data_IF_496921259730
#
_entry.id   IF_496921259730
#
_cell.length_a   1.000
_cell.length_b   1.000
_cell.length_c   1.000
_cell.angle_alpha   90.00
_cell.angle_beta   90.00
_cell.angle_gamma   90.00
#
_symmetry.space_group_name_H-M   'P 1'
#
loop_
_entity.id
_entity.type
_entity.pdbx_description
1 polymer ?
#
# COMPACT_ATOMS: atom_id res chain seq x y z
N UNK A 1 -13.49 11.58 12.14
CA UNK A 1 -12.49 11.77 12.25
C UNK A 1 -11.29 13.19 11.54
N UNK A 2 -12.80 14.04 11.55
CA UNK A 2 -11.89 15.54 11.36
C UNK A 2 -11.13 16.19 11.81
N UNK A 3 -10.44 16.45 10.65
CA UNK A 3 -8.77 16.96 11.50
C UNK A 3 -7.53 15.57 11.44
N UNK A 4 -7.96 14.50 11.62
CA UNK A 4 -7.19 13.58 11.57
C UNK A 4 -6.38 13.28 10.58
N UNK A 5 -4.56 13.03 11.10
CA UNK A 5 -3.89 12.76 9.71
C UNK A 5 -3.86 11.43 9.31
N UNK A 6 -3.11 10.72 8.46
CA UNK A 6 -3.73 9.35 7.82
C UNK A 6 -2.28 9.39 7.48
N UNK A 7 -0.89 8.80 8.77
CA UNK A 7 0.35 8.75 8.10
C UNK A 7 0.03 6.97 8.31
N UNK A 8 0.25 6.19 9.21
CA UNK A 8 -0.30 4.90 9.58
C UNK A 8 -1.42 4.01 10.04
N UNK A 9 -1.35 3.09 9.67
CA UNK A 9 -2.86 1.96 10.18
C UNK A 9 -2.27 2.16 11.50
N UNK A 10 -1.28 2.06 12.33
CA UNK A 10 -1.35 2.13 13.77
C UNK A 10 -2.12 2.85 14.12
N UNK A 11 -1.95 4.34 13.78
CA UNK A 11 -2.87 5.61 14.53
C UNK A 11 -4.24 5.30 14.61
N UNK A 12 -4.74 4.31 14.24
CA UNK A 12 -6.41 3.80 13.70
C UNK A 12 -6.59 2.88 14.68
N UNK A 13 -7.69 3.04 14.94
CA UNK A 13 -8.12 1.70 15.69
C UNK A 13 -8.91 0.93 14.65
N UNK A 14 -9.29 -0.67 15.26
CA UNK A 14 -10.53 -1.15 14.21
C UNK A 14 -11.75 -0.65 13.63
N UNK A 15 -12.30 0.22 14.59
CA UNK A 15 -13.47 0.35 14.26
C UNK A 15 -13.47 1.54 13.46
N UNK A 16 -12.65 2.30 13.26
CA UNK A 16 -12.01 3.61 12.66
C UNK A 16 -11.54 3.19 11.29
N UNK A 17 -10.89 2.40 11.21
CA UNK A 17 -10.22 1.26 9.87
C UNK A 17 -11.66 0.86 9.15
N UNK A 18 -12.95 -0.28 9.34
CA UNK A 18 -13.91 -0.37 9.33
C UNK A 18 -14.26 0.49 8.73
N UNK A 19 -15.13 1.63 9.59
CA UNK A 19 -15.62 2.91 9.15
C UNK A 19 -14.95 3.54 7.54
N UNK A 20 -13.72 3.82 7.05
CA UNK A 20 -12.82 4.16 6.48
C UNK A 20 -13.46 3.27 4.81
N UNK A 21 -13.26 1.61 5.45
CA UNK A 21 -14.25 0.76 4.63
C UNK A 21 -15.21 0.87 3.80
N UNK A 22 -16.04 0.67 4.73
CA UNK A 22 -17.89 1.03 4.39
C UNK A 22 -17.96 2.27 3.79
N UNK A 23 -17.35 3.32 4.00
CA UNK A 23 -17.65 4.71 3.41
C UNK A 23 -16.86 4.69 1.96
N UNK A 24 -15.95 3.89 1.93
CA UNK A 24 -15.22 3.77 0.78
C UNK A 24 -15.89 2.44 -0.20
N UNK A 25 -16.87 1.42 -0.08
CA UNK A 25 -17.38 0.46 -1.02
C UNK A 25 -18.86 1.43 -0.69
N UNK A 26 -19.60 2.38 0.06
CA UNK A 26 -20.60 3.58 -0.44
C UNK A 26 -20.37 4.92 -1.58
N UNK A 27 -19.25 5.03 -1.22
CA UNK A 27 -18.56 5.97 -2.51
C UNK A 27 -18.22 5.05 -3.86
N UNK A 28 -18.02 3.90 -3.99
CA UNK A 28 -17.46 3.20 -4.89
C UNK A 28 -19.08 3.37 -5.48
N UNK A 29 -19.56 2.49 -4.45
CA UNK A 29 -21.28 2.17 -5.26
C UNK A 29 -21.94 3.30 -5.84
N UNK A 30 -21.89 4.26 -5.56
CA UNK A 30 -22.28 5.72 -5.35
C UNK A 30 -21.88 6.30 -6.58
N UNK A 31 -20.33 6.18 -7.31
CA UNK A 31 -19.20 6.41 -8.54
C UNK A 31 -19.85 5.57 -9.45
N UNK A 32 -20.64 3.96 -9.28
CA UNK A 32 -20.85 3.05 -10.13
C UNK A 32 -22.41 3.04 -11.02
N UNK A 33 -22.92 4.01 -10.05
CA UNK A 33 -24.32 4.14 -10.20
C UNK A 33 -24.33 5.67 -10.91
N UNK A 34 -23.28 6.29 -11.25
CA UNK A 34 -23.29 8.04 -11.61
C UNK A 34 -24.03 8.68 -10.76
N UNK A 35 -24.08 8.50 -9.31
CA UNK A 35 -24.35 9.38 -8.02
C UNK A 35 -23.81 10.33 -7.83
N UNK A 36 -24.06 11.90 -8.39
CA UNK A 36 -22.87 12.59 -7.58
C UNK A 36 -22.87 12.94 -6.03
N UNK A 37 -21.25 12.98 -5.55
CA UNK A 37 -21.24 12.71 -4.18
C UNK A 37 -20.08 14.02 -3.93
N UNK A 38 -19.86 14.90 -4.26
CA UNK A 38 -19.05 15.93 -3.73
C UNK A 38 -19.18 16.61 -2.35
N UNK A 39 -18.51 15.18 -1.46
CA UNK A 39 -18.81 16.17 -0.34
C UNK A 39 -17.98 16.70 0.58
N UNK A 40 -17.22 17.48 -0.48
CA UNK A 40 -15.77 17.94 -0.18
C UNK A 40 -15.71 19.14 -0.82
N UNK A 41 -16.99 20.07 -1.50
CA UNK A 41 -17.05 20.34 -2.38
C UNK A 41 -16.39 22.05 -1.97
N UNK A 42 -15.42 22.64 -2.87
CA UNK A 42 -15.07 23.81 -2.72
C UNK A 42 -13.53 23.88 -2.10
N UNK A 43 -13.19 22.57 -1.48
CA UNK A 43 -11.80 22.40 -1.12
C UNK A 43 -10.88 22.48 -2.02
N UNK A 44 -9.71 22.79 -1.71
CA UNK A 44 -8.32 22.74 -2.28
C UNK A 44 -7.51 21.52 -1.19
N UNK A 45 -6.53 20.21 -2.13
CA UNK A 45 -5.85 19.73 -1.93
C UNK A 45 -4.20 20.15 -2.12
N UNK A 46 -3.16 19.79 -2.26
CA UNK A 46 -2.04 19.83 -2.39
C UNK A 46 -1.55 18.13 -2.63
N UNK A 47 -1.22 17.59 -3.33
CA UNK A 47 0.17 16.70 -3.57
C UNK A 47 1.48 16.80 -3.98
N UNK A 48 2.34 15.98 -2.51
CA UNK A 48 3.40 16.35 -2.65
C UNK A 48 4.50 15.17 -2.36
N UNK A 49 4.85 15.25 -4.29
CA UNK A 49 5.47 13.77 -4.23
C UNK A 49 7.42 14.14 -4.57
N UNK A 50 8.22 13.45 -3.56
CA UNK A 50 9.93 13.43 -4.19
C UNK A 50 9.36 12.30 -4.72
N UNK A 51 8.83 10.90 -5.00
CA UNK A 51 9.01 9.92 -5.64
C UNK A 51 8.00 9.76 -6.75
N UNK A 52 7.89 9.48 -7.67
CA UNK A 52 7.27 9.51 -8.97
C UNK A 52 5.85 8.05 -8.66
N UNK A 53 4.36 8.44 -9.00
CA UNK A 53 3.56 7.45 -9.04
C UNK A 53 2.25 8.01 -9.80
N UNK A 54 2.57 7.10 -11.15
CA UNK A 54 0.96 7.11 -11.70
C UNK A 54 -0.21 6.44 -11.04
N UNK A 55 -0.17 4.97 -9.89
CA UNK A 55 -1.14 5.03 -9.74
C UNK A 55 -1.99 6.30 -8.68
N UNK A 56 -0.81 6.34 -7.39
CA UNK A 56 -0.90 7.58 -6.54
C UNK A 56 -1.70 8.72 -6.88
N UNK A 57 -0.64 9.06 -7.91
CA UNK A 57 -1.16 10.63 -8.32
C UNK A 57 -2.97 10.41 -8.76
N UNK A 58 -3.34 9.53 -9.59
CA UNK A 58 -4.46 9.77 -10.38
C UNK A 58 -4.96 9.31 -9.49
N UNK A 59 -5.36 8.39 -8.45
CA UNK A 59 -5.93 7.82 -7.36
C UNK A 59 -6.43 9.22 -6.34
N UNK A 60 -5.47 9.88 -6.25
CA UNK A 60 -5.51 11.29 -5.70
C UNK A 60 -6.85 12.33 -6.30
N UNK A 61 -6.26 12.50 -7.68
CA UNK A 61 -6.82 13.61 -8.30
C UNK A 61 -8.23 13.34 -8.99
N UNK A 62 -8.14 11.98 -9.32
CA UNK A 62 -9.58 11.46 -9.40
C UNK A 62 -10.94 11.61 -8.11
N UNK A 63 -10.44 11.07 -7.26
CA UNK A 63 -11.08 10.93 -5.71
C UNK A 63 -10.92 12.42 -5.63
N UNK A 64 -10.45 13.58 -5.77
CA UNK A 64 -10.55 15.10 -5.21
C UNK A 64 -11.85 15.33 -6.25
N UNK A 65 -11.20 15.29 -7.60
CA UNK A 65 -12.85 15.61 -8.45
C UNK A 65 -14.04 14.96 -8.19
N UNK A 66 -14.09 14.00 -7.71
CA UNK A 66 -15.28 13.09 -7.57
C UNK A 66 -15.78 13.70 -5.93
N UNK A 67 -15.44 14.32 -5.50
CA UNK A 67 -15.78 15.01 -4.14
C UNK A 67 -15.61 15.99 -4.14
N UNK A 68 -15.73 17.09 -5.40
CA UNK A 68 -15.60 18.58 -5.82
C UNK A 68 -14.89 19.20 -5.37
N UNK A 69 -13.27 18.78 -5.18
CA UNK A 69 -12.11 19.38 -4.79
C UNK A 69 -11.47 19.78 -5.57
N UNK A 70 -10.53 21.38 -5.53
CA UNK A 70 -9.34 21.20 -6.79
C UNK A 70 -8.09 20.14 -6.72
N UNK A 71 -7.07 20.37 -6.83
CA UNK A 71 -6.50 19.26 -6.32
C UNK A 71 -4.82 20.02 -7.37
N UNK A 72 -3.51 20.38 -6.71
CA UNK A 72 -2.30 20.78 -7.17
C UNK A 72 -1.91 19.55 -6.98
N UNK A 73 -0.97 19.19 -8.21
CA UNK A 73 0.31 18.10 -7.95
C UNK A 73 1.52 19.47 -8.23
N UNK A 74 2.83 18.90 -7.24
CA UNK A 74 3.60 19.17 -6.67
C UNK A 74 4.93 17.91 -7.17
N UNK A 75 5.24 17.62 -8.08
CA UNK A 75 6.18 16.39 -8.31
C UNK A 75 7.41 16.85 -7.81
N UNK A 76 8.38 16.10 -8.29
CA UNK A 76 9.92 16.40 -7.52
C UNK A 76 10.77 17.11 -7.93
N UNK A 77 10.34 17.95 -8.89
CA UNK A 77 11.04 19.24 -9.27
C UNK A 77 10.28 20.29 -9.01
N UNK A 78 8.96 20.22 -9.12
CA UNK A 78 7.96 21.08 -8.42
C UNK A 78 8.39 21.73 -6.68
N UNK A 79 8.84 21.39 -5.80
CA UNK A 79 9.18 21.36 -4.13
C UNK A 79 10.45 22.05 -4.32
N UNK A 80 10.15 23.06 -3.48
CA UNK A 80 11.83 23.61 -2.27
C UNK A 80 12.03 22.87 -1.39
N UNK A 81 10.93 22.27 -1.05
CA UNK A 81 10.96 21.39 0.21
C UNK A 81 12.42 20.47 0.90
N UNK A 82 13.21 20.88 1.79
CA UNK A 82 14.50 19.61 2.34
C UNK A 82 15.57 20.48 1.03
N UNK A 83 15.02 21.62 0.41
CA UNK A 83 16.56 21.82 -0.53
C UNK A 83 16.88 23.61 -0.02
N UNK A 84 15.71 24.19 -0.52
CA UNK A 84 16.04 25.52 0.32
C UNK A 84 15.23 25.79 1.28
N UNK A 85 13.90 25.33 1.57
CA UNK A 85 12.55 25.45 2.31
C UNK A 85 12.61 24.48 3.30
N UNK A 86 12.31 24.68 4.84
CA UNK A 86 12.39 23.40 5.73
C UNK A 86 11.05 22.90 5.14
N UNK A 87 11.42 21.35 6.28
CA UNK A 87 9.63 20.74 5.64
C UNK A 87 8.90 21.93 6.81
N UNK A 88 9.07 22.23 8.10
CA UNK A 88 8.46 22.49 8.65
C UNK A 88 7.75 23.65 8.04
N UNK A 89 8.59 25.08 7.08
CA UNK A 89 8.04 25.96 6.58
C UNK A 89 7.26 25.38 5.37
N UNK A 90 7.54 25.24 4.40
CA UNK A 90 6.60 24.16 3.58
C UNK A 90 5.50 23.86 3.95
N UNK A 91 5.41 22.78 5.56
CA UNK A 91 4.24 22.72 5.71
C UNK A 91 2.94 23.55 6.47
N UNK A 92 4.04 24.94 7.20
CA UNK A 92 3.16 25.88 7.26
C UNK A 92 2.43 26.75 6.28
N UNK A 93 3.30 27.13 5.07
CA UNK A 93 3.03 27.45 3.76
C UNK A 93 1.72 26.95 3.21
N UNK A 94 1.80 25.37 2.85
CA UNK A 94 0.94 24.66 2.19
C UNK A 94 -0.06 24.43 3.25
N UNK A 95 -0.50 24.46 4.93
CA UNK A 95 -1.64 24.19 5.42
C UNK A 95 -2.52 25.78 5.55
N UNK A 96 -1.93 26.83 5.16
CA UNK A 96 -2.65 28.34 4.84
C UNK A 96 -3.07 27.80 3.96
N UNK A 97 -2.54 27.62 2.97
CA UNK A 97 -3.32 27.17 0.99
C UNK A 97 -4.41 26.13 0.94
N UNK A 98 -3.97 25.29 1.13
CA UNK A 98 -4.98 24.20 0.93
C UNK A 98 -5.19 23.70 2.15
N UNK A 99 -6.34 22.97 2.20
CA UNK A 99 -7.27 22.03 3.02
C UNK A 99 -6.64 20.72 3.42
N UNK A 100 -6.17 20.20 2.87
CA UNK A 100 -5.21 19.10 3.35
C UNK A 100 -4.24 18.74 2.10
N UNK A 101 -3.04 17.80 2.84
CA UNK A 101 -2.04 18.04 2.01
C UNK A 101 -1.62 16.43 1.74
N UNK A 102 -1.69 15.73 0.66
CA UNK A 102 -1.06 14.69 0.85
C UNK A 102 0.89 14.24 0.25
N UNK A 103 1.39 13.44 0.71
CA UNK A 103 3.00 13.56 0.96
C UNK A 103 3.07 12.05 0.37
N UNK A 104 4.07 11.74 -0.95
CA UNK A 104 4.99 10.44 -0.92
C UNK A 104 5.75 10.88 -1.56
N UNK A 105 7.09 9.91 -0.50
CA UNK A 105 8.10 10.19 -0.51
C UNK A 105 9.31 8.98 0.29
N UNK A 106 10.16 9.74 1.27
CA UNK A 106 11.11 8.87 1.45
C UNK A 106 10.86 8.41 3.00
N UNK A 107 11.23 9.37 3.89
CA UNK A 107 11.43 9.10 5.63
C UNK A 107 9.96 9.16 5.98
N UNK A 108 9.26 8.03 6.91
CA UNK A 108 8.70 8.45 7.83
C UNK A 108 8.24 9.78 8.70
N UNK A 109 9.45 10.45 8.99
CA UNK A 109 9.63 11.30 10.16
C UNK A 109 9.45 12.67 8.79
N UNK A 110 9.43 12.86 7.61
CA UNK A 110 8.79 13.77 6.92
C UNK A 110 7.55 14.11 6.88
N UNK A 111 6.84 13.15 7.20
CA UNK A 111 5.32 12.77 7.03
C UNK A 111 5.00 13.23 8.02
N UNK A 112 5.65 12.86 8.92
CA UNK A 112 5.35 13.47 10.52
C UNK A 112 5.59 15.03 10.92
N UNK A 113 6.71 15.02 10.47
CA UNK A 113 6.65 16.61 10.42
C UNK A 113 6.04 17.32 9.29
N UNK A 114 5.44 16.94 8.33
CA UNK A 114 4.43 17.90 7.86
C UNK A 114 2.84 18.02 8.59
N UNK A 115 2.75 16.67 8.92
CA UNK A 115 1.39 16.67 9.88
C UNK A 115 1.34 17.44 10.86
N UNK A 116 2.87 17.89 11.93
CA UNK A 116 2.92 18.58 12.48
C UNK A 116 2.82 19.82 13.02
N UNK A 117 3.34 20.17 11.85
CA UNK A 117 3.10 21.87 11.00
C UNK A 117 1.72 22.53 10.14
N UNK A 118 1.50 21.68 9.77
CA UNK A 118 0.61 21.76 8.40
C UNK A 118 -0.72 22.75 8.93
N UNK A 119 -1.22 21.83 10.29
CA UNK A 119 -2.71 22.45 10.72
C UNK A 119 -3.83 22.22 10.03
N UNK A 120 -3.50 21.32 9.10
CA UNK A 120 -4.31 20.27 8.00
C UNK A 120 -4.10 19.44 8.15
N UNK A 121 -5.44 18.61 8.04
CA UNK A 121 -5.36 16.75 7.59
C UNK A 121 -3.97 16.53 6.61
N UNK A 122 -3.05 15.39 6.82
CA UNK A 122 -1.93 15.43 6.01
C UNK A 122 -2.10 13.77 5.81
N UNK A 123 -2.13 13.07 4.38
CA UNK A 123 -2.42 11.64 4.21
C UNK A 123 -0.95 11.61 3.67
N UNK A 124 -0.49 10.23 4.05
CA UNK A 124 0.48 9.43 3.39
C UNK A 124 0.16 8.46 2.58
N UNK A 125 0.73 8.99 1.30
CA UNK A 125 0.57 8.53 -0.32
C UNK A 125 1.85 7.17 -0.16
N UNK A 126 2.69 7.34 0.49
CA UNK A 126 3.88 6.54 0.88
C UNK A 126 5.54 6.96 1.45
N UNK A 127 5.28 6.16 2.03
CA UNK A 127 7.40 6.47 3.26
C UNK A 127 7.83 4.93 2.95
N UNK A 128 9.27 4.69 3.16
CA UNK A 128 9.66 4.01 3.54
C UNK A 128 9.28 3.03 4.44
N UNK A 129 9.21 3.34 5.15
CA UNK A 129 8.69 2.62 6.17
C UNK A 129 7.09 1.82 6.50
N UNK A 130 5.91 2.85 5.29
CA UNK A 130 4.59 2.66 5.91
C UNK A 130 3.74 2.91 4.31
N UNK A 131 2.59 2.42 3.91
CA UNK A 131 1.92 2.65 2.89
C UNK A 131 0.24 2.63 3.36
N UNK A 132 0.03 3.58 3.70
CA UNK A 132 -1.51 2.50 4.45
C UNK A 132 -2.30 3.16 3.44
N UNK A 133 -2.56 3.79 2.68
CA UNK A 133 -3.29 3.98 1.50
C UNK A 133 -4.12 2.97 0.63
N UNK A 134 -2.62 1.81 0.79
CA UNK A 134 -2.82 0.69 0.01
C UNK A 134 -3.14 -0.12 0.53
N UNK A 135 -3.03 -0.74 1.69
CA UNK A 135 -3.55 -1.57 2.59
C UNK A 135 -5.16 -1.31 2.93
N UNK A 136 -5.65 -0.30 2.59
CA UNK A 136 -7.51 0.05 2.66
C UNK A 136 -7.84 -0.48 1.50
N UNK A 137 -6.95 -0.25 0.31
CA UNK A 137 -7.67 -0.68 -0.81
C UNK A 137 -7.01 -2.16 -0.90
N UNK A 138 -6.22 -3.09 -0.11
CA UNK A 138 -6.12 -4.10 -0.32
C UNK A 138 -7.31 -5.24 0.61
N UNK A 139 -7.07 -4.45 1.69
CA UNK A 139 -8.79 -4.92 2.58
C UNK A 139 -10.04 -4.43 2.05
N UNK A 140 -10.00 -3.80 1.36
CA UNK A 140 -11.27 -3.75 0.98
C UNK A 140 -11.74 -4.59 -0.28
N UNK A 141 -10.61 -4.72 -1.54
CA UNK A 141 -10.38 -5.43 -2.28
C UNK A 141 -10.96 -7.21 -1.62
N UNK A 142 -9.75 -7.29 -0.65
CA UNK A 142 -10.23 -8.98 0.27
C UNK A 142 -11.76 -9.10 0.66
N UNK A 143 -12.25 -8.06 1.11
CA UNK A 143 -13.66 -7.75 1.60
C UNK A 143 -14.62 -8.37 0.65
N UNK A 144 -14.57 -7.60 -0.44
CA UNK A 144 -15.18 -7.84 -1.95
C UNK A 144 -15.83 -8.93 -2.23
N UNK A 145 -14.20 -10.09 -2.18
CA UNK A 145 -13.96 -11.37 -2.63
C UNK A 145 -14.23 -12.18 -1.72
N UNK A 146 -14.16 -11.86 -0.12
CA UNK A 146 -14.33 -12.74 0.87
C UNK A 146 -15.11 -12.98 1.95
N UNK A 147 -16.13 -11.65 1.54
CA UNK A 147 -17.05 -10.82 2.38
C UNK A 147 -16.52 -10.24 3.87
N UNK A 148 -15.41 -10.73 4.47
CA UNK A 148 -15.00 -10.86 5.55
C UNK A 148 -13.36 -10.52 5.83
N UNK A 149 -12.98 -9.75 6.77
CA UNK A 149 -11.17 -9.72 7.28
C UNK A 149 -10.93 -10.65 8.03
N UNK A 150 -11.84 -10.69 8.76
CA UNK A 150 -10.97 -11.37 10.15
C UNK A 150 -10.78 -13.15 10.13
N UNK A 151 -9.93 -13.62 10.68
CA UNK A 151 -9.35 -14.86 10.21
C UNK A 151 -8.96 -15.28 8.54
N UNK A 152 -9.27 -14.22 7.57
CA UNK A 152 -8.27 -14.58 6.37
C UNK A 152 -6.91 -15.02 7.02
N UNK A 153 -6.18 -15.78 5.65
CA UNK A 153 -4.82 -15.71 5.85
C UNK A 153 -4.10 -15.14 4.67
N UNK A 154 -3.41 -13.92 4.94
CA UNK A 154 -3.07 -13.21 4.06
C UNK A 154 -1.31 -13.79 3.87
N UNK A 155 -0.81 -14.30 3.26
CA UNK A 155 0.89 -14.44 2.90
C UNK A 155 1.55 -13.72 2.09
N UNK A 156 2.83 -12.69 2.75
CA UNK A 156 3.18 -11.59 2.11
C UNK A 156 4.70 -12.18 1.47
N UNK A 157 4.97 -12.15 0.24
CA UNK A 157 5.91 -13.23 -0.48
C UNK A 157 7.04 -12.19 -0.56
N UNK A 158 8.00 -12.05 0.01
CA UNK A 158 9.03 -10.49 -0.12
C UNK A 158 9.89 -10.19 0.90
N UNK A 159 10.17 -9.07 0.35
CA UNK A 159 11.27 -8.30 1.62
C UNK A 159 10.30 -7.60 2.26
N UNK A 160 9.60 -8.08 3.59
CA UNK A 160 8.92 -7.39 4.63
C UNK A 160 9.32 -6.50 5.56
N UNK A 161 10.82 -5.93 5.01
CA UNK A 161 11.21 -5.02 5.97
C UNK A 161 10.96 -3.23 5.39
N UNK A 162 10.09 -3.46 4.42
CA UNK A 162 9.54 -2.08 3.88
C UNK A 162 8.47 -1.86 4.11
N UNK A 163 7.91 -0.75 3.66
CA UNK A 163 6.82 -0.19 3.45
C UNK A 163 5.23 -1.25 3.70
N UNK A 164 5.45 -2.06 3.02
CA UNK A 164 4.06 -3.05 1.92
C UNK A 164 4.64 -3.87 3.18
N UNK A 165 5.41 -4.63 3.47
CA UNK A 165 5.19 -5.83 4.27
C UNK A 165 5.06 -5.23 6.22
N UNK A 166 5.44 -3.74 6.67
CA UNK A 166 5.54 -3.32 7.73
C UNK A 166 3.70 -2.97 7.63
N UNK A 167 3.20 -2.56 6.65
CA UNK A 167 1.77 -1.98 6.73
C UNK A 167 0.81 -2.89 6.63
N UNK A 168 1.41 -4.32 6.24
CA UNK A 168 0.35 -5.06 5.88
C UNK A 168 0.40 -6.20 7.22
N UNK A 169 1.42 -6.12 7.90
CA UNK A 169 1.28 -6.85 9.01
C UNK A 169 0.62 -6.14 9.90
N UNK A 170 0.36 -4.81 10.10
CA UNK A 170 0.17 -3.59 10.81
C UNK A 170 -1.38 -3.96 10.35
N UNK A 171 -1.60 -3.87 9.48
CA UNK A 171 -3.05 -3.86 9.18
C UNK A 171 -3.99 -5.13 9.45
N UNK A 172 -3.37 -6.25 9.01
CA UNK A 172 -3.60 -7.45 9.69
C UNK A 172 -3.59 -7.50 11.20
N UNK A 173 -2.72 -7.11 11.41
CA UNK A 173 -3.02 -6.89 13.62
C UNK A 173 -3.87 -6.37 14.11
N UNK A 174 -4.54 -5.15 13.09
CA UNK A 174 -5.49 -4.03 13.51
C UNK A 174 -6.55 -4.85 13.59
N UNK A 175 -6.96 -6.04 12.01
CA UNK A 175 -8.00 -6.43 11.82
C UNK A 175 -8.51 -7.95 11.97
N UNK A 176 -7.98 -8.66 13.10
CA UNK A 176 -7.76 -9.74 13.60
C UNK A 176 -7.66 -10.59 12.20
N UNK A 177 -6.51 -10.85 11.20
CA UNK A 177 -6.29 -11.57 10.17
C UNK A 177 -5.17 -12.24 10.64
N UNK A 178 -5.14 -13.19 9.90
CA UNK A 178 -3.69 -14.29 9.58
C UNK A 178 -2.53 -13.50 9.17
N UNK A 179 -1.89 -12.82 9.11
CA UNK A 179 -0.63 -12.35 8.32
C UNK A 179 1.26 -13.45 8.55
N UNK A 180 1.39 -13.66 7.29
CA UNK A 180 2.28 -14.30 7.26
C UNK A 180 3.63 -14.06 6.69
N UNK A 181 4.89 -13.23 6.57
CA UNK A 181 6.11 -12.45 6.17
C UNK A 181 6.53 -14.24 6.02
N UNK A 182 6.59 -14.43 4.45
CA UNK A 182 7.44 -15.26 3.89
C UNK A 182 8.76 -14.67 3.06
N UNK A 183 9.91 -14.92 3.51
CA UNK A 183 10.97 -14.47 3.09
C UNK A 183 12.28 -14.97 3.95
N UNK A 184 13.43 -14.63 3.43
CA UNK A 184 14.94 -14.83 4.05
C UNK A 184 14.20 -14.53 5.61
N UNK A 185 15.21 -14.71 6.34
CA UNK A 185 15.09 -14.06 8.27
C UNK A 185 15.13 -12.90 7.93
N UNK A 186 16.46 -12.66 7.60
CA UNK A 186 17.03 -11.25 7.46
C UNK A 186 16.36 -10.00 6.70
N UNK A 187 15.37 -10.31 6.38
CA UNK A 187 14.13 -9.70 5.50
C UNK A 187 12.35 -9.81 6.26
N UNK A 188 12.57 -10.23 7.27
CA UNK A 188 11.53 -9.89 7.84
C UNK A 188 11.23 -8.47 8.74
N UNK A 189 10.27 -8.05 9.57
CA UNK A 189 9.86 -6.65 9.59
C UNK A 189 10.80 -6.23 10.57
N UNK A 190 10.89 -5.30 11.43
CA UNK A 190 11.90 -4.95 12.44
C UNK A 190 11.00 -5.46 13.65
N UNK A 191 12.26 -5.55 14.89
CA UNK A 191 11.75 -6.21 16.27
C UNK A 191 10.95 -5.51 16.77
N UNK A 192 10.95 -4.21 16.63
CA UNK A 192 10.27 -3.13 17.48
C UNK A 192 8.83 -2.97 16.84
N UNK A 193 8.55 -3.03 15.58
CA UNK A 193 7.01 -3.51 15.04
C UNK A 193 6.71 -4.49 15.40
N UNK A 194 7.74 -5.75 14.86
CA UNK A 194 6.50 -6.67 15.65
C UNK A 194 6.77 -6.71 16.95
N UNK A 195 6.59 -6.30 17.74
CA UNK A 195 6.50 -6.19 19.10
C UNK A 195 4.82 -5.54 18.77
N UNK A 196 5.12 -4.17 18.86
CA UNK A 196 3.81 -3.70 18.69
C UNK A 196 2.70 -4.08 18.06
N UNK A 197 3.11 -4.96 16.65
CA UNK A 197 1.68 -5.44 16.27
C UNK A 197 1.53 -6.81 16.79
N UNK A 198 2.10 -7.47 17.64
CA UNK A 198 1.87 -8.33 18.71
C UNK A 198 0.99 -7.94 20.06
N UNK A 199 1.52 -7.11 20.10
CA UNK A 199 0.48 -6.14 21.32
C UNK A 199 -0.91 -6.11 20.89
N UNK A 200 -0.89 -5.70 19.56
CA UNK A 200 -2.34 -5.33 19.06
C UNK A 200 -2.93 -6.75 18.73
N UNK A 201 -2.31 -7.26 18.09
CA UNK A 201 -2.90 -9.05 17.82
C UNK A 201 -3.37 -9.67 19.11
N UNK A 202 -2.89 -9.50 20.42
CA UNK A 202 -3.22 -9.91 21.56
C UNK A 202 -4.57 -9.59 21.80
N UNK A 203 -4.89 -8.02 20.98
CA UNK A 203 -6.60 -7.30 21.64
C UNK A 203 -7.55 -7.90 20.58
N UNK A 204 -6.70 -8.22 19.01
CA UNK A 204 -8.00 -8.53 18.33
C UNK A 204 -8.29 -9.68 17.57
N UNK A 205 -7.03 -10.87 18.10
CA UNK A 205 -6.42 -12.37 17.82
C UNK A 205 -6.38 -12.51 16.57
N UNK A 206 -5.68 -11.49 16.31
CA UNK A 206 -4.32 -11.98 14.56
C UNK A 206 -3.90 -12.47 14.99
N UNK A 207 -3.53 -13.33 13.89
CA UNK A 207 -2.24 -14.27 14.10
C UNK A 207 -1.52 -13.99 13.33
N UNK A 208 0.10 -13.65 14.17
CA UNK A 208 1.39 -13.13 13.07
C UNK A 208 2.61 -14.22 12.95
N UNK A 209 3.06 -14.61 12.21
CA UNK A 209 3.64 -15.59 11.47
C UNK A 209 4.86 -15.42 10.33
N UNK A 210 5.96 -15.63 11.17
CA UNK A 210 7.34 -15.33 10.17
C UNK A 210 7.80 -16.77 9.18
N UNK A 211 7.42 -17.37 8.36
CA UNK A 211 8.15 -18.35 8.20
C UNK A 211 8.92 -18.22 6.41
N UNK A 212 10.52 -19.28 6.88
CA UNK A 212 11.36 -19.05 5.44
C UNK A 212 10.80 -20.01 4.15
N UNK A 213 10.12 -21.07 4.73
CA UNK A 213 9.33 -22.27 3.65
C UNK A 213 8.47 -21.35 2.73
N UNK A 214 8.37 -21.31 1.49
CA UNK A 214 7.36 -20.97 0.60
C UNK A 214 5.88 -21.76 0.41
N UNK A 215 5.62 -23.09 0.44
CA UNK A 215 5.21 -24.42 0.90
C UNK A 215 4.89 -24.38 1.79
N UNK A 216 5.26 -24.48 2.94
CA UNK A 216 4.74 -24.52 4.26
C UNK A 216 4.09 -23.00 4.74
N UNK A 217 4.41 -21.78 4.01
CA UNK A 217 3.60 -20.59 4.67
C UNK A 217 2.22 -20.54 3.22
N UNK A 218 2.40 -21.02 2.38
CA UNK A 218 1.19 -20.39 1.62
C UNK A 218 0.06 -21.57 1.89
N UNK A 219 0.59 -22.42 2.03
CA UNK A 219 -0.73 -23.68 2.47
C UNK A 219 -2.08 -23.11 3.30
N UNK A 220 -3.59 -23.40 2.43
CA UNK A 220 -4.90 -22.78 2.99
C UNK A 220 -4.58 -21.18 3.26
N UNK A 221 -3.63 -20.88 2.59
CA UNK A 221 -3.92 -19.14 2.18
C UNK A 221 -4.56 -18.74 1.49
N UNK A 222 -5.55 -17.70 2.09
CA UNK A 222 -6.82 -16.98 1.06
C UNK A 222 -6.36 -15.90 0.44
N UNK A 223 -4.92 -15.40 0.57
CA UNK A 223 -4.58 -14.18 -0.38
C UNK A 223 -2.77 -14.19 -0.03
N UNK A 224 -1.98 -14.78 -1.77
CA UNK A 224 -0.58 -14.37 -1.91
C UNK A 224 -0.61 -13.32 -2.21
N UNK A 225 -0.30 -12.67 -1.53
CA UNK A 225 0.44 -10.78 -1.66
C UNK A 225 1.88 -10.65 -2.10
N UNK A 226 2.64 -10.09 -2.98
CA UNK A 226 3.88 -9.74 -3.38
C UNK A 226 3.84 -8.45 -3.75
N UNK A 227 5.72 -8.17 -4.24
CA UNK A 227 5.68 -6.57 -4.32
C UNK A 227 7.12 -6.97 -4.82
N UNK A 228 7.73 -5.67 -5.83
CA UNK A 228 8.52 -5.90 -6.62
C UNK A 228 10.04 -6.51 -5.70
N UNK A 229 11.02 -6.59 -6.23
CA UNK A 229 12.38 -7.42 -5.21
C UNK A 229 12.90 -6.49 -5.06
N UNK A 230 13.28 -5.16 -5.68
CA UNK A 230 13.84 -4.31 -5.56
C UNK A 230 13.28 -2.78 -5.62
N UNK A 231 12.86 -1.82 -4.69
CA UNK A 231 12.62 -0.90 -4.18
C UNK A 231 12.91 0.28 -5.40
N UNK A 232 11.78 1.51 -6.05
CA UNK A 232 12.37 2.42 -6.76
C UNK A 232 13.36 3.51 -5.68
N UNK A 233 14.75 3.52 -6.37
CA UNK A 233 15.58 4.76 -5.22
C UNK A 233 16.57 3.42 -4.78
N UNK A 234 16.66 2.24 -4.75
CA UNK A 234 17.48 1.50 -4.51
C UNK A 234 18.52 1.40 -5.82
N UNK A 235 20.18 1.01 -5.41
CA UNK A 235 20.97 1.32 -6.40
C UNK A 235 20.76 -0.31 -7.25
N UNK A 236 21.29 -0.04 -8.62
CA UNK A 236 21.25 -1.24 -9.46
C UNK A 236 22.52 -2.59 -8.91
N UNK A 237 22.85 -2.45 -7.80
CA UNK A 237 24.06 -3.11 -7.43
C UNK A 237 23.82 -4.27 -6.52
N UNK A 238 22.20 -4.32 -6.28
CA UNK A 238 21.90 -5.16 -5.50
C UNK A 238 20.67 -6.08 -5.77
N UNK A 239 20.50 -5.50 -7.57
CA UNK A 239 19.57 -6.76 -8.24
C UNK A 239 20.28 -8.22 -8.52
N UNK A 240 21.62 -8.29 -8.55
CA UNK A 240 22.08 -10.06 -8.35
C UNK A 240 21.81 -10.75 -7.36
N UNK A 241 22.00 -10.05 -5.87
CA UNK A 241 22.20 -10.17 -4.50
C UNK A 241 20.06 -10.63 -4.18
N UNK A 242 19.38 -10.05 -4.79
CA UNK A 242 17.98 -9.74 -4.69
C UNK A 242 17.30 -11.30 -5.52
N UNK A 243 18.14 -11.34 -6.89
CA UNK A 243 17.63 -12.26 -7.61
C UNK A 243 17.76 -13.47 -6.72
N UNK A 244 19.17 -13.76 -6.39
CA UNK A 244 19.60 -14.62 -5.67
C UNK A 244 18.77 -15.03 -4.74
N UNK A 245 18.55 -14.28 -3.33
CA UNK A 245 17.63 -14.97 -2.62
C UNK A 245 16.72 -14.64 -2.27
N UNK A 246 15.89 -13.84 -3.60
CA UNK A 246 14.19 -13.90 -3.78
C UNK A 246 13.40 -14.92 -5.31
N UNK A 247 14.46 -15.51 -5.21
CA UNK A 247 14.13 -16.62 -6.50
C UNK A 247 13.07 -17.39 -5.85
N UNK A 248 13.31 -18.00 -4.71
CA UNK A 248 12.70 -19.30 -4.00
C UNK A 248 11.08 -18.75 -3.68
N UNK A 249 11.39 -17.05 -3.66
CA UNK A 249 9.77 -16.87 -3.08
C UNK A 249 9.38 -16.20 -3.87
N UNK A 250 9.15 -16.11 -5.55
CA UNK A 250 8.45 -15.95 -6.22
C UNK A 250 7.05 -16.66 -6.93
N UNK A 251 6.20 -16.24 -6.89
CA UNK A 251 4.63 -16.39 -6.48
C UNK A 251 4.84 -17.29 -8.18
N UNK A 252 4.42 -18.70 -7.88
CA UNK A 252 4.10 -19.51 -9.08
C UNK A 252 2.94 -19.88 -9.30
N UNK A 253 2.45 -20.52 -9.73
CA UNK A 253 1.25 -21.67 -9.66
C UNK A 253 1.30 -22.65 -9.54
N UNK A 254 2.19 -23.10 -9.10
CA UNK A 254 2.38 -24.46 -7.67
C UNK A 254 2.33 -23.92 -5.75
N UNK A 255 2.98 -22.52 -5.85
CA UNK A 255 2.30 -22.07 -4.41
C UNK A 255 0.99 -21.46 -4.59
N UNK A 256 0.20 -21.24 -5.79
CA UNK A 256 -1.26 -20.82 -5.78
C UNK A 256 -2.29 -22.34 -5.66
N UNK A 257 -2.14 -22.88 -6.44
CA UNK A 257 -2.09 -24.25 -6.19
C UNK A 257 -1.86 -25.17 -4.64
N UNK A 258 -0.94 -25.04 -4.10
CA UNK A 258 -0.57 -25.20 -2.60
C UNK A 258 -1.77 -24.51 -2.03
N UNK A 259 -2.19 -23.14 -1.80
CA UNK A 259 -2.92 -22.29 -0.96
C UNK A 259 -4.25 -22.10 -1.19
N UNK A 260 -4.83 -23.46 -2.69
CA UNK A 260 -5.83 -24.04 -3.44
C UNK A 260 -6.72 -23.17 -3.96
N UNK A 261 -8.04 -22.97 -5.25
CA UNK A 261 -8.64 -22.89 -5.90
C UNK A 261 -9.21 -21.43 -5.36
N UNK A 262 -9.55 -21.68 -4.20
CA UNK A 262 -10.35 -19.83 -3.87
C UNK A 262 -9.06 -18.80 -3.53
N UNK A 263 -7.79 -19.60 -3.33
CA UNK A 263 -6.69 -18.02 -3.23
C UNK A 263 -6.57 -17.10 -4.24
N UNK A 264 -6.43 -15.99 -3.70
CA UNK A 264 -6.38 -15.00 -5.00
C UNK A 264 -4.71 -14.24 -4.46
N UNK A 265 -4.74 -13.91 -5.72
CA UNK A 265 -3.27 -13.04 -5.94
C UNK A 265 -3.28 -11.81 -6.24
N UNK A 266 -2.70 -11.21 -4.99
CA UNK A 266 -2.74 -9.48 -4.89
C UNK A 266 -1.44 -8.71 -4.94
N UNK A 267 -1.20 -7.91 -5.86
CA UNK A 267 0.22 -6.93 -6.06
C UNK A 267 0.11 -5.59 -5.76
N UNK A 268 0.62 -4.99 -5.22
CA UNK A 268 0.55 -3.33 -5.29
C UNK A 268 0.75 -2.49 -6.69
N UNK A 269 1.63 -3.16 -7.62
CA UNK A 269 1.82 -2.77 -9.27
C UNK A 269 2.55 -1.35 -8.69
N UNK A 270 3.81 -1.54 -9.35
CA UNK A 270 3.87 -2.18 -10.77
C UNK A 270 4.55 -3.66 -10.45
N UNK A 271 4.47 -5.01 -11.32
CA UNK A 271 5.08 -6.14 -11.36
C UNK A 271 5.78 -6.11 -12.53
N UNK A 272 7.00 -7.18 -12.27
CA UNK A 272 7.28 -7.54 -13.11
C UNK A 272 7.36 -9.50 -13.74
N UNK A 273 6.47 -9.33 -14.07
CA UNK A 273 6.00 -10.80 -14.57
C UNK A 273 6.19 -11.07 -15.81
N UNK A 274 6.64 -10.43 -16.70
CA UNK A 274 6.79 -10.65 -18.35
C UNK A 274 8.02 -9.76 -18.86
N UNK A 275 8.34 -9.28 -19.91
CA UNK A 275 9.28 -8.55 -20.86
C UNK A 275 9.03 -7.01 -21.60
N UNK A 276 7.61 -7.09 -21.30
CA UNK A 276 7.25 -6.32 -21.82
C UNK A 276 7.35 -4.29 -21.36
N UNK A 277 8.30 -4.41 -20.24
CA UNK A 277 9.11 -3.58 -19.60
C UNK A 277 10.44 -3.17 -20.25
N UNK A 278 10.95 -1.61 -19.84
CA UNK A 278 12.06 -1.63 -19.85
C UNK A 278 13.01 -2.50 -19.57
N UNK A 279 12.68 -2.45 -18.32
CA UNK A 279 13.59 -3.03 -16.82
C UNK A 279 13.57 -4.91 -16.95
N UNK A 280 12.58 -4.97 -17.25
CA UNK A 280 12.22 -6.37 -17.54
C UNK A 280 13.19 -7.35 -18.50
N UNK A 281 13.15 -5.79 -19.54
CA UNK A 281 14.26 -6.46 -21.05
C UNK A 281 15.80 -6.35 -20.13
N UNK A 282 16.11 -5.54 -19.37
CA UNK A 282 17.08 -5.42 -19.22
C UNK A 282 17.46 -5.83 -18.00
N UNK A 283 16.91 -6.60 -17.61
CA UNK A 283 16.86 -8.06 -16.22
C UNK A 283 17.13 -9.02 -17.18
N UNK A 284 16.24 -9.33 -18.61
CA UNK A 284 16.70 -10.74 -18.90
C UNK A 284 17.93 -10.79 -19.56
N UNK A 285 18.27 -9.29 -19.90
CA UNK A 285 19.64 -9.62 -21.31
C UNK A 285 20.97 -9.52 -19.69
N UNK A 286 20.58 -9.39 -18.44
CA UNK A 286 21.79 -9.30 -17.62
C UNK A 286 21.62 -11.00 -17.07
N UNK A 287 20.69 -11.30 -16.57
CA UNK A 287 20.15 -12.51 -15.95
C UNK A 287 19.74 -13.63 -16.21
N UNK A 288 19.25 -13.29 -17.45
CA UNK A 288 18.46 -14.74 -18.22
C UNK A 288 17.02 -14.93 -17.70
N UNK A 289 16.30 -14.08 -16.37
CA UNK A 289 15.18 -14.27 -16.34
C UNK A 289 13.82 -13.33 -17.08
N UNK A 290 12.97 -13.99 -16.82
CA UNK A 290 11.97 -13.74 -17.84
C UNK A 290 10.68 -12.91 -16.96
N UNK A 291 11.07 -13.42 -15.53
CA UNK A 291 10.03 -12.87 -14.76
C UNK A 291 10.85 -12.36 -13.11
N UNK A 292 9.97 -11.88 -12.24
CA UNK A 292 10.70 -11.97 -10.95
C UNK A 292 9.89 -12.08 -9.73
N UNK A 293 9.22 -11.27 -9.10
CA UNK A 293 8.48 -11.84 -8.25
C UNK A 293 7.04 -12.90 -8.15
N UNK A 294 6.76 -12.56 -9.79
CA UNK A 294 5.56 -13.15 -9.97
C UNK A 294 5.99 -13.49 -11.27
N UNK A 295 5.05 -14.97 -11.95
CA UNK A 295 5.16 -15.51 -12.97
C UNK A 295 4.02 -14.64 -13.71
N UNK A 296 4.18 -15.15 -15.31
CA UNK A 296 2.77 -14.39 -16.13
C UNK A 296 2.07 -15.16 -15.85
N UNK A 297 2.01 -16.89 -15.82
CA UNK A 297 0.30 -16.89 -15.59
C UNK A 297 -0.35 -17.25 -14.47
N UNK A 298 0.37 -16.51 -13.37
CA UNK A 298 -0.16 -16.30 -11.90
C UNK A 298 -0.66 -15.01 -12.18
N UNK A 299 0.50 -13.71 -12.52
CA UNK A 299 -0.79 -12.20 -12.86
C UNK A 299 -1.66 -12.46 -13.83
N UNK A 300 -1.83 -13.10 -15.17
CA UNK A 300 -2.43 -12.88 -15.70
C UNK A 300 -4.07 -14.09 -15.36
N UNK A 301 -4.27 -15.20 -14.14
CA UNK A 301 -4.91 -15.66 -14.09
C UNK A 301 -5.94 -15.38 -13.61
N UNK A 302 -7.37 -16.02 -13.58
CA UNK A 302 -8.97 -15.60 -12.55
C UNK A 302 -8.26 -15.51 -11.18
N UNK A 303 -7.33 -15.78 -10.92
CA UNK A 303 -7.17 -16.10 -9.00
C UNK A 303 -6.90 -14.15 -9.16
N UNK A 304 -5.83 -13.49 -9.78
CA UNK A 304 -5.18 -12.38 -10.26
C UNK A 304 -6.23 -11.10 -9.81
N UNK A 305 -6.69 -11.00 -8.50
CA UNK A 305 -7.31 -9.26 -8.48
C UNK A 305 -6.84 -8.14 -8.67
N UNK A 306 -5.77 -7.88 -8.99
CA UNK A 306 -4.92 -6.85 -8.83
C UNK A 306 -5.25 -5.56 -9.50
N UNK A 307 -5.87 -5.41 -10.60
CA UNK A 307 -6.55 -4.54 -11.12
C UNK A 307 -8.16 -4.25 -10.48
N UNK A 308 -8.89 -4.99 -9.58
CA UNK A 308 -9.55 -4.56 -8.87
C UNK A 308 -9.07 -3.92 -7.33
N UNK A 309 -8.09 -4.53 -6.69
CA UNK A 309 -7.38 -3.75 -5.72
C UNK A 309 -6.32 -2.45 -6.43
N UNK A 310 -5.99 -2.31 -7.89
CA UNK A 310 -5.52 -0.58 -7.95
C UNK A 310 -7.31 0.03 -8.09
N UNK A 311 -7.92 -0.19 -8.92
CA UNK A 311 -9.20 0.16 -8.64
C UNK A 311 -9.84 0.89 -7.72
N UNK A 312 -9.44 0.17 -6.50
CA UNK A 312 -10.09 0.34 -4.77
C UNK A 312 -9.09 1.43 -4.43
N UNK A 313 -7.36 1.53 -4.51
CA UNK A 313 -7.12 3.16 -4.29
C UNK A 313 -7.74 4.03 -4.52
N UNK A 314 -8.47 4.56 -5.35
CA UNK A 314 -9.02 5.68 -5.38
C UNK A 314 -10.40 5.73 -4.73
N UNK A 315 -11.02 4.79 -4.37
CA UNK A 315 -12.11 4.46 -3.70
C UNK A 315 -11.79 4.88 -2.30
N UNK A 316 -10.72 4.31 -1.61
CA UNK A 316 -10.12 4.27 -0.15
C UNK A 316 -9.79 5.42 0.13
N UNK A 317 -8.64 6.01 -0.43
CA UNK A 317 -8.26 7.63 -0.45
C UNK A 317 -9.57 8.12 -0.67
N UNK A 318 -10.54 8.37 -1.45
CA UNK A 318 -11.40 9.13 -1.27
C UNK A 318 -12.22 8.78 -0.23
N UNK A 319 -12.52 7.70 0.48
CA UNK A 319 -13.12 7.80 2.02
C UNK A 319 -12.09 8.88 3.13
N UNK A 320 -10.80 8.27 2.81
CA UNK A 320 -10.11 9.07 3.99
C UNK A 320 -10.09 10.10 3.87
N UNK A 321 -9.94 11.07 2.88
CA UNK A 321 -10.15 12.43 2.38
C UNK A 321 -11.73 12.95 2.73
N UNK A 322 -12.80 12.37 2.55
CA UNK A 322 -14.20 12.86 2.71
C UNK A 322 -14.32 12.58 4.52
N UNK A 323 -13.68 11.99 4.80
CA UNK A 323 -13.79 11.36 6.34
C UNK A 323 -12.61 12.55 7.65
N UNK A 324 -11.99 13.11 7.29
CA UNK A 324 -10.56 13.90 7.55
C UNK A 324 -10.67 15.08 7.37
N UNK A 325 -10.98 15.70 6.40
CA UNK A 325 -11.90 17.11 5.84
C UNK A 325 -12.94 17.56 6.10
#
# INVERSE_FOLDING_TARGET
MKGKHFLKLLDYTPAEINRLLDLAAELKDQKKQGIPHKRCAGKNIVLLFEKDSTRTRCAFEVAGADLGMSVTYLGPSGSQMGKKESIADTARVLGRMYDGIEYRGFGQEIVENLAKYAGVPVWNGLTNEFHPTQILADFLTIREHFGSLRGRKLVYMGDARYNMGNSLMVGCAKMGMHFVACAPQEYFPGEDLIAQCRAVAAETGAVLEFNTDPMEATKNADVIYTDVWVSMGEPDSVWEERIRLMTPYRVTKALMDNAGAQCRFMHCLPAFHDLNTAIGRQIYEKFGIDCMEVTDEVFESSQSIVFDEAENRMHTIKAVMAATL
#
